data_IF_337664337233
#
_entry.id   IF_337664337233
#
_cell.length_a   1.000
_cell.length_b   1.000
_cell.length_c   1.000
_cell.angle_alpha   90.00
_cell.angle_beta   90.00
_cell.angle_gamma   90.00
#
_symmetry.space_group_name_H-M   'P 1'
#
loop_
_entity.id
_entity.type
_entity.pdbx_description
1 polymer ?
#
# COMPACT_ATOMS: atom_id res chain seq x y z
N UNK A 1 -13.23 -17.67 -17.69
CA UNK A 1 -12.21 -17.41 -17.12
C UNK A 1 -11.12 -15.96 -17.03
N UNK A 2 -10.35 -16.03 -18.45
CA UNK A 2 -9.84 -14.89 -18.61
C UNK A 2 -10.60 -13.83 -18.51
N UNK A 3 -11.51 -12.95 -18.92
CA UNK A 3 -12.15 -11.88 -19.46
C UNK A 3 -12.28 -11.57 -17.81
N UNK A 4 -12.62 -12.22 -16.71
CA UNK A 4 -12.82 -11.24 -15.33
C UNK A 4 -11.63 -11.10 -14.77
N UNK A 5 -10.55 -11.75 -15.01
CA UNK A 5 -8.98 -11.83 -14.56
C UNK A 5 -9.01 -10.63 -15.54
N UNK A 6 -8.80 -10.27 -16.43
CA UNK A 6 -8.19 -9.12 -17.14
C UNK A 6 -9.19 -7.96 -16.64
N UNK A 7 -10.49 -7.50 -16.45
CA UNK A 7 -11.02 -6.65 -15.87
C UNK A 7 -10.72 -6.49 -14.21
N UNK A 8 -10.60 -7.15 -13.88
CA UNK A 8 -10.07 -7.14 -12.28
C UNK A 8 -8.48 -6.66 -12.30
N UNK A 9 -7.85 -6.79 -12.99
CA UNK A 9 -6.53 -6.14 -12.99
C UNK A 9 -6.06 -4.82 -13.21
N UNK A 10 -7.04 -4.77 -14.47
CA UNK A 10 -7.41 -3.45 -15.41
C UNK A 10 -7.67 -2.30 -14.45
N UNK A 11 -8.92 -2.55 -13.69
CA UNK A 11 -9.34 -1.75 -12.43
C UNK A 11 -8.46 -1.44 -11.28
N UNK A 12 -8.06 -2.71 -11.46
CA UNK A 12 -7.04 -2.36 -9.79
C UNK A 12 -5.47 -1.80 -10.46
N UNK A 13 -5.44 -1.93 -11.28
CA UNK A 13 -4.36 -0.72 -11.80
C UNK A 13 -4.55 0.70 -12.10
N UNK A 14 -5.98 0.64 -12.65
CA UNK A 14 -6.70 2.09 -12.68
C UNK A 14 -6.67 2.98 -11.68
N UNK A 15 -7.19 2.23 -10.56
CA UNK A 15 -7.42 2.92 -8.99
C UNK A 15 -5.72 3.47 -8.41
N UNK A 16 -4.70 2.05 -8.80
CA UNK A 16 -3.49 2.81 -8.13
C UNK A 16 -2.88 3.61 -9.16
N UNK A 17 -3.04 3.82 -10.24
CA UNK A 17 -2.47 4.69 -10.79
C UNK A 17 -2.96 6.24 -10.94
N UNK A 18 -4.25 5.76 -10.29
CA UNK A 18 -5.03 7.19 -10.26
C UNK A 18 -4.85 7.52 -8.41
N UNK A 19 -4.08 6.52 -7.66
CA UNK A 19 -3.68 7.23 -6.14
C UNK A 19 -2.45 7.75 -6.23
N UNK A 20 -1.09 6.94 -7.04
CA UNK A 20 0.20 7.15 -7.07
C UNK A 20 -0.10 8.67 -7.57
N UNK A 21 -1.05 9.15 -8.85
CA UNK A 21 -0.91 10.41 -9.30
C UNK A 21 -1.76 11.65 -8.01
N UNK A 22 -2.30 10.79 -7.30
CA UNK A 22 -3.29 12.07 -6.20
C UNK A 22 -1.99 12.57 -5.23
N UNK A 23 -0.98 11.63 -4.78
CA UNK A 23 0.16 12.32 -4.06
C UNK A 23 1.59 12.79 -4.90
N UNK A 24 1.04 12.93 -6.18
CA UNK A 24 2.61 13.43 -6.46
C UNK A 24 2.84 14.55 -5.97
N UNK A 25 2.20 15.42 -5.44
CA UNK A 25 2.35 16.37 -4.93
C UNK A 25 3.12 16.43 -3.79
N UNK A 26 3.12 15.13 -2.81
CA UNK A 26 3.62 14.81 -1.73
C UNK A 26 5.26 14.93 -2.01
N UNK A 27 6.02 14.53 -3.37
CA UNK A 27 7.45 14.48 -3.36
C UNK A 27 7.84 15.53 -3.21
N UNK A 28 7.24 16.56 -3.04
CA UNK A 28 7.95 18.24 -3.04
C UNK A 28 7.66 18.60 -1.40
N UNK A 29 7.72 17.66 -0.65
CA UNK A 29 7.29 18.06 0.59
C UNK A 29 8.46 17.50 1.47
N UNK A 30 8.51 18.33 2.70
CA UNK A 30 10.04 18.53 3.41
C UNK A 30 9.40 17.58 4.57
N UNK A 31 10.52 16.70 5.27
CA UNK A 31 10.17 16.07 6.49
C UNK A 31 9.32 16.97 7.61
N UNK A 32 8.60 16.81 8.28
CA UNK A 32 7.85 17.29 9.17
C UNK A 32 7.97 16.31 10.79
N UNK A 33 8.73 17.78 11.61
CA UNK A 33 8.89 17.50 13.44
C UNK A 33 7.22 16.90 13.70
N UNK A 34 7.03 15.76 13.84
CA UNK A 34 6.21 14.76 14.35
C UNK A 34 6.36 13.60 14.65
N UNK A 35 6.19 12.63 13.47
CA UNK A 35 6.94 11.45 13.55
C UNK A 35 8.45 10.70 12.96
N UNK A 36 8.58 11.94 11.75
CA UNK A 36 10.06 11.82 10.99
C UNK A 36 10.79 11.88 11.76
N UNK A 37 11.53 12.68 12.40
CA UNK A 37 12.08 13.10 13.75
C UNK A 37 12.45 11.58 14.19
N UNK A 38 12.01 11.16 14.80
CA UNK A 38 11.88 9.90 15.68
C UNK A 38 12.49 8.43 14.29
N UNK A 39 11.56 8.66 13.36
CA UNK A 39 11.47 7.22 12.91
C UNK A 39 12.50 7.61 12.00
N UNK A 40 12.86 8.67 10.99
CA UNK A 40 13.86 8.99 10.15
C UNK A 40 15.37 9.92 10.32
N UNK A 41 15.41 10.90 10.79
CA UNK A 41 16.61 11.55 10.35
C UNK A 41 16.98 11.83 12.21
N UNK A 42 16.70 11.14 13.60
CA UNK A 42 17.48 10.85 14.38
C UNK A 42 17.18 9.74 14.84
N UNK A 43 16.65 8.51 14.01
CA UNK A 43 16.84 7.38 14.20
C UNK A 43 18.42 6.51 13.27
N UNK A 44 19.32 6.42 14.63
CA UNK A 44 20.82 6.23 14.80
C UNK A 44 20.57 4.22 13.53
N UNK A 45 19.41 3.83 13.85
CA UNK A 45 19.91 1.91 14.00
C UNK A 45 18.90 1.89 12.23
N UNK A 46 18.55 3.14 11.72
CA UNK A 46 17.99 2.48 10.05
C UNK A 46 19.32 3.33 9.47
N UNK A 47 20.25 3.78 10.16
CA UNK A 47 21.83 3.76 8.90
C UNK A 47 22.65 2.63 8.68
N UNK A 48 21.90 1.82 8.86
CA UNK A 48 23.06 0.99 8.85
C UNK A 48 21.59 -0.31 8.23
N UNK A 49 21.98 -1.50 7.23
CA UNK A 49 21.40 -2.69 6.67
C UNK A 49 21.88 -3.80 7.10
N UNK A 50 22.39 -4.03 8.35
CA UNK A 50 23.10 -5.18 8.72
C UNK A 50 22.51 -6.47 9.08
N UNK A 51 23.04 -7.61 10.24
CA UNK A 51 22.11 -8.32 11.10
C UNK A 51 22.16 -7.92 12.34
N UNK A 52 22.80 -6.57 12.43
CA UNK A 52 22.43 -6.10 14.00
C UNK A 52 21.19 -5.10 14.38
N UNK A 53 20.83 -4.42 12.90
CA UNK A 53 19.71 -4.13 12.71
C UNK A 53 18.41 -4.60 12.48
N UNK A 54 18.99 -6.19 11.82
CA UNK A 54 17.51 -6.88 11.31
C UNK A 54 17.39 -7.19 12.58
N UNK A 55 17.83 -7.89 13.91
CA UNK A 55 17.99 -8.79 15.37
C UNK A 55 17.00 -7.20 15.97
N UNK A 56 17.56 -6.29 15.55
CA UNK A 56 17.06 -5.05 16.53
C UNK A 56 15.64 -4.83 16.48
N UNK A 57 15.18 -4.75 14.53
CA UNK A 57 14.18 -4.13 14.36
C UNK A 57 12.83 -5.40 14.66
N UNK A 58 13.07 -6.58 14.54
CA UNK A 58 12.36 -7.55 15.13
C UNK A 58 12.10 -7.94 16.32
N UNK A 59 12.88 -7.92 17.27
CA UNK A 59 13.33 -7.89 18.93
C UNK A 59 12.50 -6.79 19.38
N UNK A 60 13.12 -5.68 19.29
CA UNK A 60 13.35 -4.37 20.06
C UNK A 60 11.69 -3.29 19.95
N UNK A 61 11.48 -2.70 20.67
CA UNK A 61 10.78 -1.51 20.60
C UNK A 61 11.33 -0.08 20.34
N UNK A 62 10.70 0.79 19.87
CA UNK A 62 11.32 2.62 19.19
C UNK A 62 10.27 2.81 19.10
N UNK A 63 10.13 4.32 19.45
CA UNK A 63 8.99 5.45 19.68
C UNK A 63 7.53 4.40 20.27
N UNK A 64 7.64 3.48 21.50
CA UNK A 64 6.35 3.29 21.74
C UNK A 64 6.07 2.02 20.82
N UNK A 65 6.84 1.28 20.00
CA UNK A 65 6.00 0.75 18.90
C UNK A 65 6.77 -0.29 18.58
N UNK A 66 6.17 -1.68 18.17
CA UNK A 66 7.08 -2.85 17.36
C UNK A 66 6.72 -2.53 15.98
N UNK A 67 7.28 -1.97 15.18
CA UNK A 67 7.39 -2.23 13.38
C UNK A 67 7.93 -2.72 12.51
N UNK A 68 8.84 -3.67 12.71
CA UNK A 68 9.78 -4.38 12.00
C UNK A 68 9.91 -3.96 10.80
N UNK A 69 9.13 -4.13 9.88
CA UNK A 69 8.90 -3.79 8.34
C UNK A 69 8.97 -2.56 7.99
N UNK A 70 8.58 -1.93 9.03
CA UNK A 70 8.12 -0.28 8.13
C UNK A 70 9.51 0.27 8.82
N UNK A 71 10.89 0.13 9.86
CA UNK A 71 12.43 0.28 10.34
C UNK A 71 12.91 -0.43 8.98
N UNK A 72 13.05 -1.53 8.47
CA UNK A 72 13.37 -2.47 7.25
C UNK A 72 13.39 -1.44 5.65
N UNK A 73 12.12 -0.82 5.73
CA UNK A 73 11.74 0.19 4.45
C UNK A 73 12.57 1.44 4.86
N UNK A 74 12.13 2.31 6.22
CA UNK A 74 13.43 3.01 6.31
C UNK A 74 14.97 2.70 5.96
N UNK A 75 15.32 2.33 6.54
CA UNK A 75 16.91 1.61 6.50
C UNK A 75 17.26 1.23 5.00
N UNK A 76 15.81 0.76 4.00
CA UNK A 76 16.35 0.64 2.74
C UNK A 76 16.47 1.95 1.89
N UNK A 77 15.64 2.89 2.20
CA UNK A 77 15.01 4.17 1.98
C UNK A 77 16.16 5.02 2.30
N UNK A 78 16.74 4.62 3.48
CA UNK A 78 18.23 5.41 3.87
C UNK A 78 19.83 5.19 2.84
N UNK A 79 19.74 3.92 2.73
CA UNK A 79 20.31 3.18 1.93
C UNK A 79 20.74 3.65 0.39
N UNK A 80 19.31 3.69 -0.21
CA UNK A 80 18.92 4.64 -1.34
C UNK A 80 19.08 6.12 -1.41
N UNK A 81 18.57 6.42 -0.96
CA UNK A 81 18.41 8.40 -1.12
C UNK A 81 19.02 9.25 0.23
N UNK A 82 19.30 8.56 1.31
CA UNK A 82 20.03 9.78 2.06
C UNK A 82 18.87 9.70 3.03
N UNK A 83 18.97 10.97 3.72
CA UNK A 83 17.88 11.81 4.29
C UNK A 83 17.53 13.02 3.61
N UNK A 84 16.79 12.38 1.70
CA UNK A 84 16.49 12.93 0.91
C UNK A 84 15.02 12.57 0.88
N UNK A 85 13.90 13.93 1.18
CA UNK A 85 11.96 13.32 1.76
C UNK A 85 11.77 12.97 0.56
N UNK A 86 12.10 13.59 -0.31
CA UNK A 86 11.52 13.10 -2.26
C UNK A 86 11.34 11.33 -2.24
N UNK A 87 12.69 10.73 -1.72
CA UNK A 87 12.99 9.24 -2.03
C UNK A 87 12.46 8.77 -1.30
N UNK A 88 12.10 9.51 -0.17
CA UNK A 88 11.01 8.06 1.54
C UNK A 88 9.55 8.66 0.90
N UNK A 89 9.31 9.70 -0.07
CA UNK A 89 7.60 9.90 0.23
C UNK A 89 7.43 9.15 -1.25
N UNK A 90 8.65 9.37 -2.28
CA UNK A 90 8.18 8.42 -3.81
C UNK A 90 8.23 6.60 -3.13
N UNK A 91 9.36 6.15 -2.55
CA UNK A 91 8.64 4.93 -2.11
C UNK A 91 7.79 4.14 -1.23
N UNK A 92 7.06 5.35 -0.25
CA UNK A 92 6.18 5.28 0.49
C UNK A 92 4.51 5.30 -0.29
N UNK A 93 4.50 5.97 -1.34
CA UNK A 93 3.33 6.32 -2.73
C UNK A 93 3.83 5.25 -3.47
N UNK A 94 4.76 4.73 -4.11
CA UNK A 94 5.16 3.39 -4.51
C UNK A 94 4.12 2.25 -3.92
N UNK A 95 4.29 2.04 -2.58
CA UNK A 95 3.54 1.04 -1.53
C UNK A 95 2.33 1.13 -1.47
N UNK A 96 1.73 2.31 -1.18
CA UNK A 96 0.95 2.84 -1.14
C UNK A 96 -0.59 2.18 -2.02
N UNK A 97 -0.26 3.14 -3.37
CA UNK A 97 -0.40 2.54 -4.31
C UNK A 97 -0.39 1.00 -5.04
N UNK A 98 0.65 0.38 -4.76
CA UNK A 98 0.81 -1.02 -4.65
C UNK A 98 -0.57 -1.86 -3.90
N UNK A 99 -0.29 -1.40 -2.50
CA UNK A 99 -1.41 -1.30 -1.82
C UNK A 99 -2.62 -1.61 -2.07
N UNK A 100 -3.28 -0.42 -2.51
CA UNK A 100 -4.50 -0.07 -3.36
C UNK A 100 -4.81 -1.14 -4.38
N UNK A 101 -3.97 -1.89 -5.29
CA UNK A 101 -3.96 -2.51 -6.17
C UNK A 101 -4.30 -3.46 -5.22
N UNK A 102 -3.73 -4.23 -4.13
CA UNK A 102 -3.90 -5.24 -3.59
C UNK A 102 -5.36 -5.40 -3.17
N UNK A 103 -5.54 -4.03 -2.83
CA UNK A 103 -7.10 -4.04 -2.10
C UNK A 103 -8.43 -4.60 -2.84
N UNK A 104 -8.11 -3.58 -4.18
CA UNK A 104 -9.22 -3.88 -4.89
C UNK A 104 -9.45 -5.31 -5.57
N UNK A 105 -8.00 -6.09 -5.72
CA UNK A 105 -7.82 -7.20 -6.26
C UNK A 105 -8.17 -8.57 -4.67
N UNK A 106 -7.98 -8.03 -3.87
CA UNK A 106 -8.70 -8.53 -2.81
C UNK A 106 -10.25 -8.40 -2.45
N UNK A 107 -10.89 -7.50 -2.35
CA UNK A 107 -12.16 -7.28 -2.54
C UNK A 107 -12.94 -8.18 -3.44
N UNK A 108 -12.67 -8.14 -4.92
CA UNK A 108 -12.91 -8.85 -5.75
C UNK A 108 -12.88 -10.41 -5.56
N UNK A 109 -11.79 -11.09 -4.92
CA UNK A 109 -11.54 -12.45 -4.49
C UNK A 109 -12.81 -12.86 -3.22
N UNK A 110 -12.72 -11.84 -2.69
CA UNK A 110 -13.83 -12.20 -1.04
C UNK A 110 -14.81 -12.05 -1.51
N UNK A 111 -15.39 -11.34 -2.54
CA UNK A 111 -16.80 -11.59 -3.00
C UNK A 111 -17.14 -12.10 -3.97
N UNK A 112 -16.13 -12.93 -4.53
CA UNK A 112 -16.12 -14.20 -5.34
C UNK A 112 -16.53 -15.38 -4.50
N UNK A 113 -15.35 -15.58 -3.56
CA UNK A 113 -15.63 -16.12 -2.59
C UNK A 113 -16.68 -16.57 -1.67
N UNK A 114 -17.63 -15.73 -1.18
CA UNK A 114 -18.99 -15.45 -0.08
C UNK A 114 -20.19 -15.72 -1.38
N UNK A 115 -20.09 -16.12 -2.56
CA UNK A 115 -20.97 -16.84 -3.26
C UNK A 115 -21.72 -18.22 -2.63
N UNK A 116 -22.78 -17.92 -2.62
CA UNK A 116 -23.39 -19.28 -1.85
C UNK A 116 -23.93 -20.49 -2.83
N UNK A 117 -23.57 -21.66 -2.68
CA UNK A 117 -23.96 -22.24 -4.12
C UNK A 117 -25.37 -22.62 -4.61
N UNK A 118 -26.43 -21.74 -4.02
CA UNK A 118 -27.56 -21.62 -4.57
C UNK A 118 -27.94 -20.68 -5.68
N UNK A 119 -26.94 -20.03 -6.11
CA UNK A 119 -26.53 -18.75 -6.63
C UNK A 119 -26.24 -19.84 -8.49
N UNK A 120 -27.97 -19.81 -8.73
CA UNK A 120 -28.14 -20.44 -10.68
C UNK A 120 -27.46 -18.83 -11.32
N UNK A 121 -26.81 -19.78 -12.28
CA UNK A 121 -25.97 -18.31 -13.01
C UNK A 121 -27.08 -17.56 -14.00
N UNK A 122 -28.34 -17.69 -13.64
CA UNK A 122 -29.65 -16.85 -14.27
C UNK A 122 -29.72 -15.34 -14.38
N UNK A 123 -29.15 -15.10 -12.99
CA UNK A 123 -28.92 -13.28 -12.88
C UNK A 123 -27.15 -12.63 -13.57
N UNK A 124 -27.14 -13.17 -14.68
CA UNK A 124 -25.54 -13.40 -15.49
C UNK A 124 -25.29 -11.93 -15.73
N UNK A 125 -25.98 -10.97 -15.11
CA UNK A 125 -25.49 -9.43 -15.84
C UNK A 125 -25.46 -8.51 -14.22
N UNK A 126 -26.76 -8.07 -13.30
CA UNK A 126 -26.54 -7.73 -12.51
C UNK A 126 -25.31 -8.11 -11.50
N UNK A 127 -25.03 -8.84 -11.21
CA UNK A 127 -24.36 -9.49 -10.18
C UNK A 127 -22.72 -9.63 -10.59
N UNK A 128 -22.27 -9.26 -12.21
CA UNK A 128 -21.09 -8.87 -12.59
C UNK A 128 -20.71 -8.13 -12.37
N UNK A 129 -21.65 -7.22 -12.38
CA UNK A 129 -20.95 -5.50 -12.63
C UNK A 129 -20.65 -4.86 -10.94
N UNK A 130 -21.52 -5.42 -9.75
CA UNK A 130 -21.81 -5.16 -8.55
C UNK A 130 -20.59 -5.14 -8.10
N UNK A 131 -19.84 -5.93 -8.28
CA UNK A 131 -18.36 -6.54 -7.12
C UNK A 131 -17.32 -5.57 -8.02
N UNK A 132 -17.39 -5.63 -9.15
CA UNK A 132 -16.05 -4.40 -9.57
C UNK A 132 -16.20 -3.20 -9.22
N UNK A 133 -17.84 -2.48 -9.57
CA UNK A 133 -17.97 -1.23 -9.07
C UNK A 133 -17.46 -1.19 -7.21
N UNK A 134 -18.25 -2.48 -6.54
CA UNK A 134 -18.03 -2.73 -5.13
C UNK A 134 -15.93 -2.58 -4.86
N UNK A 135 -15.28 -3.49 -5.47
CA UNK A 135 -14.04 -3.31 -5.20
C UNK A 135 -13.67 -1.87 -5.69
N UNK A 136 -13.92 -1.27 -6.78
CA UNK A 136 -13.31 0.22 -7.41
C UNK A 136 -13.44 1.34 -6.64
N UNK A 137 -14.62 1.22 -5.86
CA UNK A 137 -15.14 2.08 -4.69
C UNK A 137 -14.30 2.08 -3.40
N UNK A 138 -14.46 0.59 -2.92
CA UNK A 138 -13.61 0.31 -2.02
C UNK A 138 -11.93 0.80 -1.90
N UNK A 139 -11.38 0.24 -3.22
CA UNK A 139 -10.12 0.75 -3.44
C UNK A 139 -9.71 2.03 -3.78
N UNK A 140 -10.57 2.94 -4.55
CA UNK A 140 -10.49 4.49 -4.04
C UNK A 140 -10.67 5.23 -3.01
N UNK A 141 -12.02 4.83 -2.01
CA UNK A 141 -11.87 4.99 -0.69
C UNK A 141 -10.64 4.52 -0.09
N UNK A 142 -10.29 3.57 0.04
CA UNK A 142 -8.59 3.25 0.44
C UNK A 142 -7.58 4.38 -0.03
N UNK A 143 -7.08 4.33 -1.38
CA UNK A 143 -6.22 5.04 -1.96
C UNK A 143 -5.85 6.50 -1.98
N UNK A 144 -7.47 6.88 -2.06
CA UNK A 144 -7.80 8.74 -1.79
C UNK A 144 -8.22 8.96 -0.76
N UNK A 145 -8.44 8.34 0.19
CA UNK A 145 -9.02 9.39 1.31
C UNK A 145 -7.59 9.25 1.79
N UNK A 146 -7.83 10.68 2.70
CA UNK A 146 -6.57 11.26 3.47
C UNK A 146 -6.65 10.73 5.07
#
# INVERSE_FOLDING_TARGET
MTRIVKVTYSLAAAVAFLTFFNYLSSLQNEFVEWDDSRYVFENPHIRSFDLTFLKWAFFDFYAANWHPLTWISHSLDYALWGLNPLGHHLTNNILHSVNTLLVVVLVVRLVEASKPASWKADKLTSFHYSHFIAAGVTGLLFGLHP
#
